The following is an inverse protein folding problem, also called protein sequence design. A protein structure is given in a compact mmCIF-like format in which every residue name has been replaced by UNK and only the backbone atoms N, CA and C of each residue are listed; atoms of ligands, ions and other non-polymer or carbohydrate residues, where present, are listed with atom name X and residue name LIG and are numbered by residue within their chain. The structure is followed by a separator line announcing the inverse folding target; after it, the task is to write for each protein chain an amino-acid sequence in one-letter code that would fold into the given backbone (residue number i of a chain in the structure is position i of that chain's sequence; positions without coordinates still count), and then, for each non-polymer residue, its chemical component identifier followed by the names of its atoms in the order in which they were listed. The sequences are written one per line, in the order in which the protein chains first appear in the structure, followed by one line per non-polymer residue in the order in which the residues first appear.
data_IF_573643505434
#
_entry.id   IF_573643505434
#
_cell.length_a   1.000
_cell.length_b   1.000
_cell.length_c   1.000
_cell.angle_alpha   90.00
_cell.angle_beta   90.00
_cell.angle_gamma   90.00
#
_symmetry.space_group_name_H-M   'P 1'
#
loop_
_entity.id
_entity.type
_entity.pdbx_description
1 polymer ?
#
# COMPACT_ATOMS: atom_id res chain seq x y z
N UNK A 1 -16.03 7.91 -3.87
CA UNK A 1 -14.90 8.09 -3.14
C UNK A 1 -14.03 7.31 -2.76
N UNK A 2 -12.83 7.53 -2.99
CA UNK A 2 -11.62 6.44 -3.23
C UNK A 2 -11.33 6.64 -2.14
N UNK A 3 -11.28 5.26 -0.97
CA UNK A 3 -10.82 5.44 0.04
C UNK A 3 -9.34 4.93 0.07
N UNK A 4 -8.23 5.72 0.49
CA UNK A 4 -6.79 5.90 0.16
C UNK A 4 -5.90 5.24 0.90
N UNK A 5 -6.36 4.43 2.25
CA UNK A 5 -5.40 3.92 3.39
C UNK A 5 -4.78 2.88 3.17
N UNK A 6 -4.46 2.22 1.70
CA UNK A 6 -4.31 0.87 1.02
C UNK A 6 -2.24 1.31 1.18
N UNK A 7 -2.09 0.29 2.39
CA UNK A 7 -0.53 0.01 2.18
C UNK A 7 -1.02 -1.76 1.55
N UNK A 8 0.19 -1.81 0.96
CA UNK A 8 0.37 -3.15 0.08
C UNK A 8 1.48 -3.92 0.77
N UNK A 9 1.30 -4.67 1.95
CA UNK A 9 2.71 -5.34 2.36
C UNK A 9 2.96 -7.15 1.63
N UNK A 10 2.26 -7.17 0.79
CA UNK A 10 1.97 -8.38 0.01
C UNK A 10 1.88 -8.62 -1.36
N UNK A 11 2.58 -8.86 -2.34
CA UNK A 11 2.79 -9.07 -3.45
C UNK A 11 1.50 -9.79 -3.81
N UNK A 12 -0.18 -8.99 -4.09
CA UNK A 12 -0.51 -9.39 -5.31
C UNK A 12 -0.89 -8.87 -6.26
N UNK A 13 -1.47 -9.16 -7.64
CA UNK A 13 -1.48 -8.97 -8.64
C UNK A 13 -1.95 -8.01 -9.58
N UNK A 14 -1.92 -6.95 -9.00
CA UNK A 14 -2.62 -5.46 -9.32
C UNK A 14 -1.33 -4.65 -8.89
N UNK A 15 -0.25 -4.76 -8.47
CA UNK A 15 0.98 -3.81 -9.18
C UNK A 15 1.43 -3.52 -10.27
N UNK A 16 1.12 -2.58 -10.67
CA UNK A 16 1.78 -2.63 -12.01
C UNK A 16 3.09 -1.98 -12.24
N UNK A 17 4.14 -3.38 -11.94
CA UNK A 17 5.46 -3.77 -12.11
C UNK A 17 5.43 -3.00 -13.68
N UNK A 18 5.77 -2.01 -14.01
CA UNK A 18 6.47 -1.80 -15.46
C UNK A 18 7.72 -2.43 -15.45
N UNK A 19 7.91 -3.74 -15.30
CA UNK A 19 9.42 -4.15 -15.79
C UNK A 19 9.91 -3.24 -17.18
N UNK A 20 10.46 -2.27 -16.91
CA UNK A 20 11.38 -1.58 -17.69
C UNK A 20 13.03 -2.26 -18.44
N UNK A 21 12.18 -3.51 -19.28
CA UNK A 21 13.79 -3.97 -19.71
C UNK A 21 14.94 -3.35 -20.56
N UNK A 22 15.27 -2.43 -19.91
CA UNK A 22 16.69 -1.51 -19.94
C UNK A 22 18.12 -2.29 -20.53
N UNK A 23 18.41 -2.50 -21.85
CA UNK A 23 19.22 -3.22 -22.31
C UNK A 23 20.36 -2.04 -21.84
N UNK A 24 21.43 -2.54 -20.79
CA UNK A 24 22.33 -1.64 -20.31
C UNK A 24 22.25 0.33 -20.41
N UNK A 25 21.77 0.62 -19.84
CA UNK A 25 21.00 1.93 -19.43
C UNK A 25 21.52 2.20 -18.22
N UNK A 26 21.83 3.71 -17.76
CA UNK A 26 21.41 4.55 -16.96
C UNK A 26 20.18 5.13 -16.45
N UNK A 27 19.56 4.67 -15.48
CA UNK A 27 17.97 5.49 -14.77
C UNK A 27 18.56 6.49 -14.20
N UNK A 28 17.61 7.63 -14.38
CA UNK A 28 17.13 9.00 -13.64
C UNK A 28 16.14 9.13 -13.00
N UNK A 29 15.39 8.85 -12.02
CA UNK A 29 14.16 8.76 -11.57
C UNK A 29 13.99 9.76 -10.67
N UNK A 30 13.11 10.58 -10.23
CA UNK A 30 12.75 11.16 -8.57
C UNK A 30 11.42 11.21 -8.46
N UNK A 31 10.76 10.41 -7.39
CA UNK A 31 9.29 10.59 -7.02
C UNK A 31 9.25 11.42 -5.96
N UNK A 32 7.89 12.29 -6.48
CA UNK A 32 7.37 13.18 -5.39
C UNK A 32 7.16 12.29 -4.09
N UNK A 33 6.71 13.12 -2.62
CA UNK A 33 6.22 12.32 -1.70
C UNK A 33 6.58 10.93 -1.47
N UNK A 34 8.45 11.14 -1.68
CA UNK A 34 8.81 9.73 -1.18
C UNK A 34 9.68 10.25 0.30
N UNK A 35 9.05 10.98 1.27
CA UNK A 35 9.44 11.37 2.45
C UNK A 35 8.87 11.62 3.23
N UNK A 36 7.36 12.33 2.89
CA UNK A 36 6.40 12.67 3.58
C UNK A 36 5.17 12.34 2.64
N UNK A 37 4.56 11.74 3.43
CA UNK A 37 3.10 11.29 3.00
C UNK A 37 2.26 11.78 2.20
N UNK A 38 0.74 11.67 1.73
CA UNK A 38 -0.05 12.42 2.06
C UNK A 38 -0.85 12.42 3.20
N UNK A 39 -1.20 13.58 3.95
CA UNK A 39 -1.83 13.90 4.97
C UNK A 39 -3.37 13.21 4.53
N UNK A 40 -3.95 12.72 5.96
CA UNK A 40 -5.05 12.31 6.45
C UNK A 40 -6.19 13.56 6.40
N UNK A 41 -7.64 13.58 6.92
CA UNK A 41 -8.38 14.77 6.82
C UNK A 41 -9.00 14.17 8.02
N UNK A 42 -9.98 14.81 8.90
CA UNK A 42 -10.68 14.75 9.51
C UNK A 42 -10.82 13.83 10.16
N UNK A 43 -9.54 12.89 10.98
CA UNK A 43 -9.50 12.17 11.89
C UNK A 43 -9.13 10.97 10.53
N UNK A 44 -8.68 10.93 9.30
CA UNK A 44 -7.90 10.08 8.45
C UNK A 44 -7.10 9.70 8.76
N UNK A 45 -6.49 8.83 8.43
CA UNK A 45 -5.28 8.34 8.87
C UNK A 45 -4.50 8.58 7.18
N UNK A 46 -2.46 8.89 7.61
CA UNK A 46 -2.03 9.31 5.95
C UNK A 46 -1.87 8.45 5.03
N UNK A 47 -1.34 8.68 3.91
CA UNK A 47 -1.51 7.76 2.90
C UNK A 47 0.24 6.70 2.84
N UNK A 48 0.42 6.11 1.88
CA UNK A 48 1.88 5.96 1.58
C UNK A 48 2.81 6.58 1.16
N UNK A 49 4.26 6.82 0.99
CA UNK A 49 5.29 6.83 0.35
C UNK A 49 5.40 6.48 -1.15
N UNK A 50 6.04 7.45 -2.18
CA UNK A 50 6.44 7.11 -3.42
C UNK A 50 7.54 5.91 -2.96
N UNK A 51 8.09 5.21 -3.51
CA UNK A 51 9.57 4.93 -3.39
C UNK A 51 10.17 3.68 -4.76
N UNK A 52 11.06 4.04 -5.11
CA UNK A 52 11.68 2.71 -6.13
C UNK A 52 11.99 1.32 -5.17
N UNK A 53 12.53 0.54 -5.98
CA UNK A 53 12.98 -0.64 -5.39
C UNK A 53 13.59 -1.29 -6.87
N UNK A 54 15.13 -1.98 -6.74
CA UNK A 54 15.78 -2.05 -7.71
C UNK A 54 15.90 -3.80 -7.26
N UNK A 55 15.81 -5.05 -8.29
CA UNK A 55 15.29 -6.11 -8.39
C UNK A 55 16.43 -6.29 -9.21
N UNK A 56 17.47 -6.95 -9.02
CA UNK A 56 18.92 -7.24 -9.51
C UNK A 56 18.65 -8.53 -10.36
N UNK A 57 19.61 -8.87 -11.35
CA UNK A 57 18.86 -10.37 -11.97
C UNK A 57 19.31 -11.48 -11.42
N UNK A 58 20.41 -11.27 -10.19
CA UNK A 58 20.65 -12.22 -9.53
C UNK A 58 19.80 -12.63 -8.15
N UNK A 59 18.27 -11.44 -8.30
CA UNK A 59 17.38 -11.50 -7.23
C UNK A 59 17.79 -10.66 -6.26
N UNK A 60 19.03 -9.99 -5.74
CA UNK A 60 19.25 -9.09 -5.03
C UNK A 60 17.87 -7.74 -4.41
N UNK A 61 17.51 -7.39 -3.87
CA UNK A 61 16.67 -6.24 -3.72
C UNK A 61 17.01 -5.08 -3.03
N UNK A 62 17.13 -4.23 -3.62
CA UNK A 62 17.51 -2.47 -2.85
C UNK A 62 16.64 -2.07 -2.01
N UNK A 63 17.14 -1.11 -0.92
CA UNK A 63 16.34 -0.85 0.08
C UNK A 63 15.60 0.47 -0.89
N UNK A 64 14.20 0.73 -0.33
CA UNK A 64 13.53 2.03 -0.95
C UNK A 64 13.75 2.91 -0.67
N UNK A 65 13.84 3.75 -1.75
CA UNK A 65 14.43 5.02 -2.15
C UNK A 65 13.66 5.99 -3.46
N UNK A 66 13.62 6.76 -2.98
CA UNK A 66 11.98 8.05 -3.47
C UNK A 66 13.62 9.05 -4.98
N UNK A 67 14.61 8.71 -5.44
CA UNK A 67 15.56 9.14 -5.85
C UNK A 67 16.77 8.40 -6.38
N UNK A 68 16.40 7.61 -7.43
CA UNK A 68 17.34 6.88 -8.11
C UNK A 68 18.19 7.84 -9.27
N UNK A 69 19.86 7.98 -8.70
CA UNK A 69 20.40 9.33 -9.26
C UNK A 69 21.46 8.32 -10.29
N UNK A 70 21.24 8.21 -11.70
CA UNK A 70 22.38 7.56 -12.31
C UNK A 70 22.62 6.01 -11.68
N UNK A 71 21.10 5.49 -11.36
CA UNK A 71 21.51 3.39 -11.44
C UNK A 71 21.65 3.37 -12.99
N UNK A 72 22.68 2.27 -12.77
CA UNK A 72 23.27 1.52 -14.10
C UNK A 72 22.30 0.26 -14.11
N UNK A 73 21.59 -0.09 -14.67
CA UNK A 73 20.42 -0.98 -14.70
C UNK A 73 21.21 -1.90 -16.05
N UNK A 74 21.09 -3.62 -15.80
CA UNK A 74 21.93 -4.60 -16.51
C UNK A 74 20.76 -5.23 -17.11
N UNK A 75 20.77 -6.30 -18.12
CA UNK A 75 20.25 -6.97 -18.74
C UNK A 75 19.24 -7.70 -17.71
N UNK A 76 17.96 -8.03 -17.45
CA UNK A 76 16.89 -8.68 -16.43
C UNK A 76 16.83 -7.95 -15.41
N UNK A 77 17.82 -7.04 -14.71
CA UNK A 77 17.63 -6.36 -13.67
C UNK A 77 15.60 -5.51 -13.69
N UNK A 78 15.10 -5.55 -12.92
CA UNK A 78 13.82 -4.33 -12.76
C UNK A 78 13.90 -3.41 -11.99
N UNK A 79 13.28 -2.67 -12.06
CA UNK A 79 12.46 -1.77 -11.37
C UNK A 79 11.21 -1.61 -10.76
N UNK A 80 10.92 -1.93 -9.15
CA UNK A 80 9.91 -2.13 -8.80
C UNK A 80 9.49 -0.46 -8.34
N UNK A 81 8.64 0.46 -8.78
CA UNK A 81 8.06 1.57 -8.63
C UNK A 81 6.75 1.56 -8.07
N UNK A 82 6.73 2.20 -6.79
CA UNK A 82 5.45 1.93 -5.65
C UNK A 82 5.07 3.32 -5.76
N UNK A 83 3.88 3.92 -6.13
CA UNK A 83 3.06 4.96 -6.38
C UNK A 83 2.51 5.02 -4.95
N UNK A 84 2.75 6.35 -4.07
CA UNK A 84 1.87 6.26 -3.06
C UNK A 84 0.35 6.51 -3.29
N UNK A 85 -0.36 6.30 -2.07
CA UNK A 85 -1.74 6.49 -2.10
C UNK A 85 -2.28 8.12 -1.06
N UNK A 86 -2.90 8.00 -1.07
CA UNK A 86 -3.77 9.49 -0.82
C UNK A 86 -3.99 9.32 0.75
N UNK A 87 -4.38 10.45 1.59
CA UNK A 87 -4.55 10.06 3.16
C UNK A 87 -5.91 9.73 3.02
N UNK A 88 -6.41 8.69 4.10
CA UNK A 88 -7.81 9.11 4.25
C UNK A 88 -8.72 10.27 4.88
N UNK A 89 -9.67 10.16 4.70
CA UNK A 89 -10.92 11.27 5.65
C UNK A 89 -11.73 10.28 6.32
N UNK A 90 -12.10 10.62 7.42
CA UNK A 90 -12.93 10.50 8.47
C UNK A 90 -12.21 9.53 9.80
N UNK A 91 -12.62 8.98 10.33
CA UNK A 91 -12.64 8.23 11.43
C UNK A 91 -12.52 6.47 10.57
N UNK A 92 -11.38 5.74 10.66
CA UNK A 92 -11.42 4.64 9.89
C UNK A 92 -12.59 3.75 11.06
N UNK A 93 -13.03 3.74 12.60
CA UNK A 93 -13.94 3.15 12.76
C UNK A 93 -15.76 3.27 12.26
N UNK A 94 -15.56 4.18 12.08
CA UNK A 94 -16.81 4.80 11.61
C UNK A 94 -17.33 4.10 10.04
N UNK A 95 -16.31 3.82 9.24
CA UNK A 95 -16.54 3.24 7.95
C UNK A 95 -17.39 1.48 8.54
N UNK A 96 -18.19 1.52 7.37
CA UNK A 96 -19.06 0.14 7.74
C UNK A 96 -18.59 -0.89 7.69
N UNK A 97 -18.71 -1.94 8.39
CA UNK A 97 -18.14 -3.22 8.39
C UNK A 97 -18.07 -3.83 7.46
N UNK A 98 -19.28 -4.20 7.04
CA UNK A 98 -19.42 -5.00 5.50
C UNK A 98 -18.57 -4.31 4.01
N UNK A 99 -18.35 -3.13 3.77
CA UNK A 99 -17.32 -2.60 3.03
C UNK A 99 -16.19 -2.82 3.42
N UNK A 100 -15.76 -2.66 5.03
CA UNK A 100 -14.34 -3.07 5.27
C UNK A 100 -13.74 -4.41 4.12
N UNK A 101 -14.68 -5.28 4.73
CA UNK A 101 -14.82 -7.00 4.32
C UNK A 101 -14.84 -6.97 2.73
N UNK A 102 -15.76 -5.84 1.90
CA UNK A 102 -15.58 -5.80 0.38
C UNK A 102 -14.00 -5.30 0.03
N UNK A 103 -13.32 -4.26 0.79
CA UNK A 103 -12.00 -3.37 0.44
C UNK A 103 -11.06 -5.32 1.25
N UNK A 104 -11.29 -6.05 1.84
CA UNK A 104 -10.22 -7.38 1.97
C UNK A 104 -10.62 -8.32 0.64
N UNK A 105 -11.56 -8.55 0.62
CA UNK A 105 -12.51 -9.23 -0.69
C UNK A 105 -11.90 -8.34 -2.03
N UNK A 106 -11.64 -7.22 -2.09
CA UNK A 106 -10.99 -6.83 -3.48
C UNK A 106 -9.61 -6.42 -3.47
N UNK A 107 -8.51 -7.00 -2.39
CA UNK A 107 -7.50 -7.15 -2.04
C UNK A 107 -6.70 -5.55 -2.22
N UNK A 108 -7.78 -4.33 -1.84
CA UNK A 108 -7.49 -3.47 -1.13
C UNK A 108 -6.75 -3.25 -0.02
N UNK A 109 -6.90 -4.13 0.98
CA UNK A 109 -6.32 -4.11 2.01
C UNK A 109 -6.71 -5.62 2.82
N UNK A 110 -5.24 -6.10 3.44
CA UNK A 110 -4.86 -7.22 4.36
C UNK A 110 -6.29 -7.36 5.21
N UNK A 111 -6.54 -8.41 5.54
CA UNK A 111 -7.37 -8.78 6.74
C UNK A 111 -6.26 -8.35 7.83
N UNK A 112 -5.58 -8.27 8.13
CA UNK A 112 -4.79 -7.43 10.01
C UNK A 112 -4.89 -6.02 9.17
N UNK A 113 -5.01 -5.43 8.05
CA UNK A 113 -4.80 -4.33 7.83
C UNK A 113 -6.62 -3.71 8.47
N UNK A 114 -7.45 -4.70 7.84
CA UNK A 114 -9.12 -4.54 8.53
C UNK A 114 -9.19 -4.96 9.90
N UNK A 115 -8.60 -5.23 10.48
CA UNK A 115 -7.97 -5.24 12.05
C UNK A 115 -7.78 -4.26 12.95
N UNK A 116 -6.59 -4.02 11.95
CA UNK A 116 -6.05 -3.11 12.54
C UNK A 116 -6.20 -1.54 12.70
N UNK A 117 -6.42 -0.82 11.31
CA UNK A 117 -6.93 0.35 10.50
C UNK A 117 -9.02 0.21 11.49
N UNK A 118 -9.23 -0.79 11.25
CA UNK A 118 -11.11 -0.50 10.38
C UNK A 118 -11.53 -1.08 11.87
N UNK A 119 -10.77 -1.74 12.96
CA UNK A 119 -11.13 -2.47 13.63
C UNK A 119 -12.47 -3.63 13.51
N UNK A 120 -12.19 -4.49 12.53
CA UNK A 120 -13.22 -5.74 11.75
C UNK A 120 -12.27 -6.53 11.70
N UNK A 121 -13.03 -8.08 12.29
CA UNK A 121 -12.38 -8.94 11.93
C UNK A 121 -12.98 -9.90 10.70
N UNK A 122 -12.28 -9.79 9.89
CA UNK A 122 -13.05 -10.97 8.70
C UNK A 122 -12.39 -12.30 8.15
N UNK A 123 -12.60 -12.65 7.85
CA UNK A 123 -11.99 -14.19 7.81
C UNK A 123 -12.04 -14.36 6.23
N UNK A 124 -10.48 -15.04 6.70
CA UNK A 124 -9.86 -14.63 5.10
C UNK A 124 -10.01 -15.64 4.01
N UNK A 125 -11.03 -16.50 3.75
CA UNK A 125 -11.57 -17.59 2.90
C UNK A 125 -12.50 -17.30 2.34
N UNK A 126 -13.26 -16.70 3.81
CA UNK A 126 -15.14 -16.71 2.93
C UNK A 126 -15.52 -15.03 3.04
N UNK A 127 -14.69 -14.07 3.77
CA UNK A 127 -14.72 -12.65 3.42
C UNK A 127 -16.06 -12.05 4.29
N UNK A 128 -16.41 -13.27 5.43
CA UNK A 128 -17.27 -12.73 6.27
C UNK A 128 -16.85 -11.77 7.63
N UNK A 129 -17.65 -11.02 7.86
CA UNK A 129 -17.55 -10.21 8.89
C UNK A 129 -17.62 -11.36 10.32
N UNK A 130 -16.39 -11.10 11.00
CA UNK A 130 -16.73 -12.30 11.86
C UNK A 130 -17.26 -11.38 13.40
N UNK A 131 -17.43 -10.21 13.31
CA UNK A 131 -17.24 -9.39 14.54
C UNK A 131 -16.06 -8.00 14.54
N UNK A 132 -15.97 -7.02 15.58
CA UNK A 132 -15.54 -5.84 15.50
C UNK A 132 -14.40 -6.32 16.64
N UNK A 133 -13.15 -5.55 16.69
CA UNK A 133 -12.15 -5.40 18.58
C UNK A 133 -13.16 -4.65 19.20
N UNK A 134 -12.46 -4.43 20.33
CA UNK A 134 -13.06 -3.83 21.20
C UNK A 134 -12.98 -2.42 21.56
N UNK A 135 -12.02 -1.76 20.47
CA UNK A 135 -11.44 -0.71 20.55
C UNK A 135 -12.82 -0.06 19.97
N UNK A 136 -13.06 -0.05 18.62
CA UNK A 136 -14.10 0.05 17.49
C UNK A 136 -15.25 -0.19 18.62
N UNK A 137 -15.96 -1.43 19.24
CA UNK A 137 -16.97 -1.21 19.84
C UNK A 137 -17.03 -0.04 21.12
N UNK A 138 -16.29 -0.18 22.01
CA UNK A 138 -15.86 1.00 22.62
C UNK A 138 -16.37 2.10 22.24
N UNK A 139 -15.50 2.69 20.97
CA UNK A 139 -15.47 4.06 20.16
C UNK A 139 -17.45 3.94 19.91
N UNK A 140 -17.64 3.17 19.21
CA UNK A 140 -19.34 3.45 18.94
C UNK A 140 -20.19 3.27 19.71
N UNK A 141 -19.90 3.20 21.65
CA UNK A 141 -20.64 3.51 22.32
C UNK A 141 -20.39 5.18 22.63
#
# INVERSE_FOLDING_TARGET
MVDSNLHRERISYSEKAFAYKLKNDVLKRKSGRNKWPVWGAAGGKDGSVNYFQFIDADGTISEPMGIAARRVMNTNDVVRMVTATGGGYGDPFKRPADKVAMDVKNEYITVDQAKEDYGVLVDPETFKVLGLTEERQKAEK
#
